data_IF_850517441968
#
_entry.id   IF_850517441968
#
_cell.length_a   1.000
_cell.length_b   1.000
_cell.length_c   1.000
_cell.angle_alpha   90.00
_cell.angle_beta   90.00
_cell.angle_gamma   90.00
#
_symmetry.space_group_name_H-M   'P 1'
#
loop_
_entity.id
_entity.type
_entity.pdbx_description
1 polymer ?
#
# COMPACT_ATOMS: atom_id res chain seq x y z
N UNK A 1 5.81 1.22 8.46
CA UNK A 1 5.08 1.35 7.02
C UNK A 1 3.90 2.48 6.90
N UNK A 2 3.20 2.26 7.60
CA UNK A 2 2.00 3.02 7.44
C UNK A 2 2.09 4.50 7.42
N UNK A 3 2.82 5.35 7.70
CA UNK A 3 3.42 6.68 7.77
C UNK A 3 3.99 6.45 6.48
N UNK A 4 5.46 5.45 6.34
CA UNK A 4 6.06 6.40 4.77
C UNK A 4 5.26 5.89 4.16
N UNK A 5 3.96 5.00 3.86
CA UNK A 5 3.29 4.98 2.57
C UNK A 5 2.58 5.96 2.58
N UNK A 6 1.93 6.62 4.03
CA UNK A 6 1.05 8.08 3.68
C UNK A 6 1.88 9.35 3.54
N UNK A 7 2.98 9.54 3.41
CA UNK A 7 4.10 10.10 2.94
C UNK A 7 4.43 10.51 1.33
N UNK A 8 3.98 9.03 0.43
CA UNK A 8 4.42 8.68 -0.52
C UNK A 8 2.83 8.52 -1.56
N UNK A 9 1.90 8.35 -1.42
CA UNK A 9 0.56 8.19 -1.66
C UNK A 9 0.03 9.30 -1.99
N UNK A 10 0.16 10.32 -3.54
CA UNK A 10 -0.04 11.18 -3.72
C UNK A 10 -1.76 11.50 -3.75
N UNK A 11 -2.82 12.33 -3.51
CA UNK A 11 -3.53 12.32 -2.92
C UNK A 11 -4.61 12.51 -4.23
N UNK A 12 -4.20 12.02 -5.39
CA UNK A 12 -4.86 11.96 -6.66
C UNK A 12 -5.02 10.15 -6.95
N UNK A 13 -4.13 9.78 -6.05
CA UNK A 13 -4.02 7.71 -7.13
C UNK A 13 -4.48 6.93 -6.10
N UNK A 14 -4.27 7.39 -4.06
CA UNK A 14 -5.01 7.00 -3.09
C UNK A 14 -4.12 5.21 -2.74
N UNK A 15 -3.43 5.00 -3.56
CA UNK A 15 -2.24 3.85 -3.96
C UNK A 15 -0.53 4.49 -3.99
N UNK A 16 0.40 3.66 -3.77
CA UNK A 16 1.61 3.92 -4.04
C UNK A 16 2.15 2.40 -4.30
N UNK A 17 2.87 2.28 -5.87
CA UNK A 17 3.35 0.91 -5.93
C UNK A 17 4.79 0.86 -5.74
N UNK A 18 4.99 0.17 -4.55
CA UNK A 18 6.84 -0.08 -4.32
C UNK A 18 6.86 -2.00 -3.84
N UNK A 19 8.21 -1.76 -4.36
CA UNK A 19 9.13 -3.15 -4.36
C UNK A 19 8.92 -3.54 -2.44
N UNK A 20 8.66 -4.79 -2.58
CA UNK A 20 9.11 -5.18 -0.88
C UNK A 20 10.44 -5.06 0.03
N UNK A 21 11.57 -5.47 -1.60
CA UNK A 21 12.62 -5.11 -1.07
C UNK A 21 13.08 -3.58 -0.70
N UNK A 22 12.81 -2.47 -1.39
CA UNK A 22 12.44 -1.20 -1.70
C UNK A 22 12.12 -0.69 -0.40
N UNK A 23 11.20 -1.07 0.33
CA UNK A 23 10.72 -0.49 1.25
C UNK A 23 11.47 -1.22 2.69
N UNK A 24 11.61 -2.89 2.28
CA UNK A 24 12.31 -2.97 3.72
C UNK A 24 14.07 -2.24 3.95
N UNK A 25 14.43 -2.03 2.40
CA UNK A 25 16.34 -1.14 2.64
C UNK A 25 15.64 0.27 3.44
N UNK A 26 14.34 1.15 2.59
CA UNK A 26 14.22 2.75 3.25
C UNK A 26 13.98 2.40 4.70
N UNK A 27 13.44 1.48 5.23
CA UNK A 27 12.95 1.22 5.97
C UNK A 27 13.95 0.56 7.48
N UNK A 28 15.28 0.35 6.72
CA UNK A 28 16.54 -0.69 7.91
C UNK A 28 15.61 -1.92 8.16
N UNK A 29 14.91 -2.48 7.72
CA UNK A 29 14.18 -3.57 8.01
C UNK A 29 14.24 -4.78 7.12
N UNK A 30 13.68 -6.00 7.94
CA UNK A 30 13.94 -7.34 6.55
C UNK A 30 12.27 -7.52 5.72
N UNK A 31 12.73 -7.82 4.63
CA UNK A 31 10.85 -8.98 3.84
C UNK A 31 10.20 -8.89 4.69
N UNK A 32 11.34 -9.67 5.77
CA UNK A 32 9.88 -10.52 6.86
C UNK A 32 9.02 -9.75 7.33
N UNK A 33 9.71 -8.79 8.10
CA UNK A 33 9.05 -7.41 8.86
C UNK A 33 8.11 -6.76 7.87
N UNK A 34 8.56 -6.16 7.01
CA UNK A 34 7.51 -5.35 5.57
C UNK A 34 5.87 -6.42 5.64
N UNK A 35 5.97 -7.84 5.45
CA UNK A 35 5.07 -9.08 5.47
C UNK A 35 4.46 -8.90 6.49
N UNK A 36 4.90 -9.37 7.67
CA UNK A 36 4.44 -8.97 9.08
C UNK A 36 2.99 -7.74 8.98
N UNK A 37 4.00 -6.95 8.76
CA UNK A 37 3.32 -4.95 8.47
C UNK A 37 2.13 -5.23 8.33
N UNK A 38 2.29 -5.88 6.58
CA UNK A 38 1.54 -5.60 5.94
C UNK A 38 0.31 -6.28 6.11
N UNK A 39 0.27 -7.85 6.67
CA UNK A 39 -0.26 -7.98 6.67
C UNK A 39 -1.51 -8.30 8.32
N UNK A 40 -0.35 -7.37 9.31
CA UNK A 40 -0.97 -6.99 9.84
C UNK A 40 -2.01 -5.61 9.98
N UNK A 41 -1.77 -4.66 8.94
CA UNK A 41 -2.54 -3.61 8.60
C UNK A 41 -3.47 -3.74 7.71
N UNK A 42 -3.44 -4.92 6.59
CA UNK A 42 -4.68 -5.85 6.29
C UNK A 42 -5.60 -6.27 7.07
N UNK A 43 -4.92 -7.24 7.97
CA UNK A 43 -6.13 -7.42 8.88
C UNK A 43 -6.57 -6.44 10.07
N UNK A 44 -6.54 -5.30 9.85
CA UNK A 44 -7.14 -4.01 10.41
C UNK A 44 -7.85 -3.28 9.26
N UNK A 45 -8.14 -3.55 8.13
CA UNK A 45 -8.67 -2.88 7.38
C UNK A 45 -8.05 -1.29 6.90
N UNK A 46 -6.46 -1.17 7.68
CA UNK A 46 -6.00 0.07 7.24
C UNK A 46 -4.92 0.04 5.70
N UNK A 47 -4.90 -1.00 5.06
CA UNK A 47 -4.45 -1.27 3.88
C UNK A 47 -4.82 -2.53 3.27
N UNK A 48 -4.64 -2.19 1.75
CA UNK A 48 -4.96 -3.36 0.46
C UNK A 48 -3.48 -3.47 -0.29
N UNK A 49 -2.39 -4.68 -0.43
CA UNK A 49 -1.63 -4.64 -1.10
C UNK A 49 -2.79 -5.95 -2.52
N UNK A 50 -2.11 -4.97 -3.58
CA UNK A 50 -2.51 -5.47 -5.03
C UNK A 50 -1.18 -6.19 -5.46
N UNK A 51 -0.82 -7.40 -5.54
CA UNK A 51 0.03 -7.74 -5.80
C UNK A 51 0.10 -7.56 -7.72
N UNK A 52 1.30 -6.89 -8.24
CA UNK A 52 1.43 -6.64 -9.62
C UNK A 52 2.35 -7.23 -11.13
N UNK A 53 3.45 -7.41 -10.27
CA UNK A 53 4.28 -8.18 -11.01
C UNK A 53 4.96 -9.17 -10.01
N UNK A 54 5.80 -10.44 -9.94
CA UNK A 54 6.58 -11.05 -9.34
C UNK A 54 6.98 -10.36 -7.98
N UNK A 55 7.65 -9.63 -7.80
CA UNK A 55 7.77 -8.71 -6.62
C UNK A 55 7.16 -7.18 -6.35
N UNK A 56 6.67 -6.60 -7.25
CA UNK A 56 6.08 -4.99 -6.96
C UNK A 56 4.61 -5.50 -6.77
N UNK A 57 3.89 -4.88 -5.72
CA UNK A 57 3.12 -4.65 -5.14
C UNK A 57 2.39 -3.64 -5.01
N UNK A 58 1.52 -2.75 -5.25
CA UNK A 58 0.04 -1.69 -4.88
C UNK A 58 0.08 -1.87 -3.25
N UNK A 59 0.16 -0.57 -2.88
CA UNK A 59 -0.19 -0.81 -1.20
C UNK A 59 -1.09 0.91 -1.31
N UNK A 60 -2.39 0.59 -1.08
CA UNK A 60 -3.82 1.17 -0.64
C UNK A 60 -3.77 1.17 1.04
N UNK A 61 -3.71 2.88 1.66
CA UNK A 61 -4.09 3.06 3.00
C UNK A 61 -5.05 2.87 3.56
N UNK A 62 -6.26 3.53 2.59
CA UNK A 62 -7.68 3.41 2.84
C UNK A 62 -8.35 2.75 1.55
N UNK A 63 -9.08 1.31 1.97
CA UNK A 63 -9.78 0.83 0.83
C UNK A 63 -11.08 1.74 0.60
N UNK A 64 -11.52 2.23 1.83
CA UNK A 64 -12.98 2.95 1.45
C UNK A 64 -13.03 3.88 0.64
N UNK A 65 -11.36 5.02 0.61
CA UNK A 65 -11.75 6.07 -0.33
C UNK A 65 -10.94 5.29 -1.94
N UNK A 66 -10.33 4.41 -2.30
CA UNK A 66 -9.93 3.42 -3.35
C UNK A 66 -11.26 3.50 -3.56
N UNK A 67 -12.03 3.25 -2.90
CA UNK A 67 -13.71 2.42 -3.76
C UNK A 67 -14.56 3.63 -3.46
N UNK A 68 -14.14 4.76 -3.11
CA UNK A 68 -14.86 6.34 -3.57
C UNK A 68 -14.22 6.69 -4.60
N UNK A 69 -13.04 6.85 -4.99
CA UNK A 69 -12.55 7.41 -6.30
C UNK A 69 -13.15 6.78 -7.69
N UNK A 70 -13.12 5.62 -7.23
CA UNK A 70 -13.59 4.56 -8.70
C UNK A 70 -15.23 5.01 -8.96
N UNK A 71 -16.34 5.70 -8.20
CA UNK A 71 -17.89 5.31 -8.61
C UNK A 71 -17.82 6.93 -8.55
N UNK A 72 -17.15 7.89 -9.01
CA UNK A 72 -17.46 9.42 -9.81
C UNK A 72 -17.09 9.86 -11.34
N UNK A 73 -16.69 8.91 -12.08
CA UNK A 73 -16.80 9.02 -13.23
C UNK A 73 -17.55 7.87 -14.58
N UNK A 74 -18.04 7.50 -14.57
CA UNK A 74 -19.06 7.03 -15.82
C UNK A 74 -20.58 7.61 -15.91
N UNK A 75 -20.22 8.87 -16.44
CA UNK A 75 -21.15 9.46 -17.72
C UNK A 75 -21.21 8.25 -18.72
#
# INVERSE_FOLDING_TARGET
LYSVLSEHIDGNCGADVADQQFLADQLYVTIRTIRNWVSFLEGNDCLVQIPIAEKICAYALIPAEVWKANNTSKP
#
